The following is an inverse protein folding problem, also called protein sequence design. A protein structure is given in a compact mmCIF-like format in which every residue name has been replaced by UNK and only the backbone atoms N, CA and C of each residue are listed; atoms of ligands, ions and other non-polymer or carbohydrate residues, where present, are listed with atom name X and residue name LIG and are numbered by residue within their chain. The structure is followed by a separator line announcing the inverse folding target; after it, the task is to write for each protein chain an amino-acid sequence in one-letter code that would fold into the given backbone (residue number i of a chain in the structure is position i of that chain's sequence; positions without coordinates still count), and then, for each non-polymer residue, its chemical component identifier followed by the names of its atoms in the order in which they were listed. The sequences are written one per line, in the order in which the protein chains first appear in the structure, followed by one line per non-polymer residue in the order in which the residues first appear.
data_IF_046871905375
#
_entry.id   IF_046871905375
#
_cell.length_a   1.000
_cell.length_b   1.000
_cell.length_c   1.000
_cell.angle_alpha   90.00
_cell.angle_beta   90.00
_cell.angle_gamma   90.00
#
_symmetry.space_group_name_H-M   'P 1'
#
loop_
_entity.id
_entity.type
_entity.pdbx_description
1 polymer ?
#
# COMPACT_ATOMS: atom_id res chain seq x y z
N UNK A 1 10.14 -9.33 4.54
CA UNK A 1 9.82 -8.64 5.27
C UNK A 1 8.11 -8.77 5.33
N UNK A 2 7.67 -9.50 6.77
CA UNK A 2 6.24 -9.76 7.25
C UNK A 2 5.45 -8.33 7.38
N UNK A 3 4.02 -8.38 7.91
CA UNK A 3 3.56 -6.89 8.28
C UNK A 3 4.68 -6.95 10.07
N UNK A 4 4.32 -8.15 10.56
CA UNK A 4 4.73 -8.17 11.81
C UNK A 4 6.69 -7.57 12.15
N UNK A 5 6.83 -7.89 11.22
CA UNK A 5 8.65 -6.97 11.22
C UNK A 5 8.72 -5.98 10.72
N UNK A 6 7.83 -5.28 9.84
CA UNK A 6 7.66 -4.16 9.51
C UNK A 6 7.21 -3.30 10.84
N UNK A 7 6.34 -3.53 11.45
CA UNK A 7 5.60 -2.62 12.34
C UNK A 7 7.23 -3.06 13.95
N UNK A 8 7.53 -3.41 13.99
CA UNK A 8 8.99 -3.76 14.85
C UNK A 8 9.52 -3.04 14.10
N UNK A 9 10.12 -2.50 13.14
CA UNK A 9 10.93 -2.08 12.89
C UNK A 9 10.35 -0.22 12.62
N UNK A 10 9.54 -0.18 12.18
CA UNK A 10 9.24 1.32 12.68
C UNK A 10 8.78 1.55 14.07
N UNK A 11 8.20 0.83 14.95
CA UNK A 11 8.46 0.81 16.05
C UNK A 11 9.96 1.45 17.07
N UNK A 12 10.97 0.57 16.51
CA UNK A 12 12.39 0.93 16.97
C UNK A 12 13.26 2.30 16.45
N UNK A 13 12.39 2.37 14.62
CA UNK A 13 13.16 3.66 13.90
C UNK A 13 12.38 5.00 14.17
N UNK A 14 11.00 5.03 15.09
CA UNK A 14 10.07 6.02 15.48
C UNK A 14 9.79 6.11 16.50
N UNK A 15 10.82 5.44 17.71
CA UNK A 15 10.72 5.64 19.12
C UNK A 15 9.26 5.54 19.41
N UNK A 16 8.13 4.23 18.85
CA UNK A 16 7.00 4.36 18.51
C UNK A 16 6.91 3.07 19.80
N UNK A 17 5.48 3.09 20.43
CA UNK A 17 4.89 1.46 20.90
C UNK A 17 4.88 0.03 20.00
N UNK A 18 4.96 -0.28 20.00
CA UNK A 18 4.49 -1.56 18.51
C UNK A 18 3.24 -1.18 18.65
N UNK A 19 2.23 -1.32 19.45
CA UNK A 19 0.86 -0.76 19.86
C UNK A 19 0.27 0.38 18.21
N UNK A 20 1.37 1.68 18.38
CA UNK A 20 0.46 2.41 18.01
C UNK A 20 1.61 2.52 16.81
N UNK A 21 2.96 1.70 16.44
CA UNK A 21 3.34 1.40 15.48
C UNK A 21 2.36 0.62 14.35
N UNK A 22 2.01 -0.32 14.86
CA UNK A 22 0.17 -0.94 14.48
C UNK A 22 -0.79 -0.45 13.91
N UNK A 23 -0.78 0.95 14.71
CA UNK A 23 -2.02 1.52 14.58
C UNK A 23 -1.65 2.65 13.14
N UNK A 24 -0.76 3.29 13.22
CA UNK A 24 -0.01 4.20 12.25
C UNK A 24 0.33 3.67 11.03
N UNK A 25 0.75 2.26 10.82
CA UNK A 25 0.72 1.08 9.97
C UNK A 25 -0.83 0.68 9.25
N UNK A 26 -1.89 0.53 9.77
CA UNK A 26 -3.19 0.37 9.57
C UNK A 26 -3.88 1.60 9.09
N UNK A 27 -3.62 2.76 9.66
CA UNK A 27 -4.20 4.11 9.46
C UNK A 27 -3.82 4.54 7.99
N UNK A 28 -2.54 4.34 7.87
CA UNK A 28 -1.79 4.52 6.72
C UNK A 28 -2.52 3.52 5.22
N UNK A 29 -2.41 2.52 5.57
CA UNK A 29 -2.77 1.69 4.40
C UNK A 29 -4.36 1.55 3.89
N UNK A 30 -5.30 2.27 5.41
CA UNK A 30 -6.59 2.96 5.01
C UNK A 30 -6.76 3.90 4.71
N UNK A 31 -5.66 4.96 4.84
CA UNK A 31 -6.16 6.30 4.21
C UNK A 31 -5.52 6.28 2.34
N UNK A 32 -4.68 5.46 2.24
CA UNK A 32 -3.64 5.69 1.12
C UNK A 32 -5.01 4.61 -0.05
N UNK A 33 -5.71 4.11 0.78
CA UNK A 33 -6.56 2.93 -0.01
C UNK A 33 -8.56 3.80 -0.54
N UNK A 34 -7.99 4.46 0.74
CA UNK A 34 -9.61 5.37 0.60
C UNK A 34 -9.31 6.52 -0.44
N UNK A 35 -7.88 7.16 -0.28
CA UNK A 35 -7.57 7.88 -1.99
C UNK A 35 -7.43 7.25 -3.49
N UNK A 36 -7.18 6.25 -3.24
CA UNK A 36 -7.46 5.51 -4.11
C UNK A 36 -8.48 4.90 -4.71
N UNK A 37 -9.65 4.47 -3.60
CA UNK A 37 -10.47 4.58 -4.28
C UNK A 37 -11.36 5.88 -4.83
N UNK A 38 -11.39 7.20 -4.42
CA UNK A 38 -11.82 8.35 -4.83
C UNK A 38 -11.48 8.64 -5.83
N UNK A 39 -9.96 7.74 -6.53
CA UNK A 39 -9.91 8.62 -7.73
C UNK A 39 -8.66 9.51 -7.22
N UNK A 40 -7.98 9.67 -6.59
CA UNK A 40 -7.01 10.14 -6.22
C UNK A 40 -5.64 9.86 -6.15
N UNK A 41 -4.43 10.49 -6.43
CA UNK A 41 -3.47 10.39 -6.67
C UNK A 41 -2.65 10.68 -5.24
N UNK A 42 -1.66 9.43 -4.62
CA UNK A 42 -1.25 9.95 -3.45
C UNK A 42 0.55 9.84 -4.03
N UNK A 43 1.11 11.07 -3.73
CA UNK A 43 2.91 10.84 -3.87
C UNK A 43 3.33 11.22 -2.38
N UNK A 44 4.47 10.38 -2.19
CA UNK A 44 5.38 10.19 -0.77
C UNK A 44 6.60 10.24 -1.51
N UNK A 45 6.98 12.06 -1.05
CA UNK A 45 8.68 11.90 -1.72
C UNK A 45 9.42 10.88 -1.13
N UNK A 46 10.35 10.62 -1.86
CA UNK A 46 11.41 9.90 -1.54
C UNK A 46 10.88 8.46 -0.84
N UNK A 47 9.56 7.82 -1.24
CA UNK A 47 9.66 6.67 -1.75
C UNK A 47 8.79 6.36 -2.68
N UNK A 48 7.54 6.97 -3.10
CA UNK A 48 6.92 6.57 -4.32
C UNK A 48 5.65 7.15 -4.39
N UNK A 49 4.91 7.08 -5.52
CA UNK A 49 3.22 7.22 -6.20
C UNK A 49 2.90 6.52 -5.76
N UNK A 50 1.43 6.54 -5.88
CA UNK A 50 0.56 5.27 -5.87
C UNK A 50 -0.81 6.35 -6.46
N UNK A 51 -1.28 5.53 -7.58
CA UNK A 51 -2.20 5.74 -9.03
C UNK A 51 -3.41 4.76 -9.03
N UNK A 52 -4.53 4.66 -8.99
CA UNK A 52 -5.05 3.73 -9.93
C UNK A 52 -4.85 4.06 -11.01
N UNK A 53 -4.69 2.50 -12.05
CA UNK A 53 -4.72 2.67 -13.66
C UNK A 53 -5.71 2.23 -14.22
N UNK A 54 -7.06 2.83 -15.02
CA UNK A 54 -7.57 2.30 -15.51
C UNK A 54 -6.71 1.27 -16.94
N UNK A 55 -7.32 0.31 -17.01
CA UNK A 55 -7.20 -0.57 -17.99
C UNK A 55 -7.61 -1.08 -19.14
N UNK A 56 -8.05 -0.62 -19.88
CA UNK A 56 -8.57 -1.41 -21.30
C UNK A 56 -9.13 -2.93 -21.32
N UNK A 57 -9.93 -3.22 -21.03
CA UNK A 57 -10.24 -4.59 -21.83
C UNK A 57 -9.49 -5.42 -22.67
N UNK A 58 -9.00 -6.61 -22.52
CA UNK A 58 -8.62 -7.08 -23.62
C UNK A 58 -8.75 -8.65 -23.56
N UNK A 59 -8.75 -9.23 -25.13
CA UNK A 59 -9.20 -10.90 -25.01
C UNK A 59 -8.12 -11.31 -24.15
N UNK A 60 -8.74 -12.39 -23.73
CA UNK A 60 -7.46 -13.47 -22.85
C UNK A 60 -7.41 -14.31 -23.89
N UNK A 61 -6.50 -14.76 -24.39
CA UNK A 61 -5.94 -16.43 -24.98
C UNK A 61 -5.11 -17.29 -23.54
N UNK A 62 -6.12 -18.52 -24.06
CA UNK A 62 -5.28 -19.33 -22.95
C UNK A 62 -4.24 -19.90 -23.13
N UNK A 63 -3.03 -19.72 -22.05
CA UNK A 63 -1.61 -19.91 -22.74
C UNK A 63 -1.03 -21.52 -22.84
N UNK A 64 -2.60 -22.49 -22.62
CA UNK A 64 -2.56 -24.02 -22.33
C UNK A 64 -2.98 -24.54 -23.85
N UNK A 65 -3.76 -23.56 -24.69
CA UNK A 65 -4.93 -24.17 -26.15
C UNK A 65 -4.47 -22.70 -26.91
N UNK A 66 -3.83 -22.08 -26.93
CA UNK A 66 -3.78 -21.01 -27.53
C UNK A 66 -2.10 -20.67 -27.57
#
# INVERSE_FOLDING_TARGET
MKKTELINQIAEKADLTKKDSEKALNAFIETVTEALKAGDDVQLVGFGSFQVKQRAARDGSNPKTG
#
